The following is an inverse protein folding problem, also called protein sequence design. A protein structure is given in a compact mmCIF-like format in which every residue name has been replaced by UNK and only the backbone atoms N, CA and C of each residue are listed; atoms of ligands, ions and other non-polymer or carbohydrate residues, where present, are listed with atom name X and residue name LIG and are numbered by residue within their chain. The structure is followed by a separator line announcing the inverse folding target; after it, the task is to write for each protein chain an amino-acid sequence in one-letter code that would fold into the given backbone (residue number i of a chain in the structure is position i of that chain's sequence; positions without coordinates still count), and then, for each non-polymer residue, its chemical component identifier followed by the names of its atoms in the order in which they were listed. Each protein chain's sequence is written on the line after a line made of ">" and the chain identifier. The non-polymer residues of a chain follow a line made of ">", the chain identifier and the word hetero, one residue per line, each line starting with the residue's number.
data_IF_050741301788
#
_entry.id   IF_050741301788
#
_cell.length_a   1.000
_cell.length_b   1.000
_cell.length_c   1.000
_cell.angle_alpha   90.00
_cell.angle_beta   90.00
_cell.angle_gamma   90.00
#
_symmetry.space_group_name_H-M   'P 1'
#
loop_
_entity.id
_entity.type
_entity.pdbx_description
1 polymer ?
#
# COMPACT_ATOMS: atom_id res chain seq x y z
N UNK A 1 9.48 4.55 -19.68
CA UNK A 1 8.34 4.90 -19.29
C UNK A 1 8.49 6.10 -19.02
N UNK A 2 9.49 6.68 -18.06
CA UNK A 2 9.88 8.00 -17.79
C UNK A 2 9.78 9.15 -18.55
N UNK A 3 10.41 8.61 -19.87
CA UNK A 3 10.40 9.75 -21.01
C UNK A 3 9.17 9.83 -21.47
N UNK A 4 8.05 9.22 -22.19
CA UNK A 4 6.96 9.26 -22.31
C UNK A 4 6.19 10.09 -21.29
N UNK A 5 6.38 9.71 -20.46
CA UNK A 5 5.61 10.36 -19.55
C UNK A 5 5.86 12.04 -19.36
N UNK A 6 7.37 12.26 -19.21
CA UNK A 6 7.77 13.41 -19.31
C UNK A 6 7.12 14.18 -20.69
N UNK A 7 6.83 13.59 -21.75
CA UNK A 7 6.59 14.16 -23.31
C UNK A 7 5.34 14.56 -22.97
N UNK A 8 4.75 14.22 -22.68
CA UNK A 8 3.07 14.44 -22.62
C UNK A 8 2.65 15.29 -20.78
N UNK A 9 3.80 15.29 -20.60
CA UNK A 9 3.53 16.34 -19.69
C UNK A 9 2.91 15.76 -18.02
N UNK A 10 2.99 14.38 -17.96
CA UNK A 10 2.41 13.76 -16.46
C UNK A 10 3.44 13.39 -15.54
N UNK A 11 3.08 13.08 -14.27
CA UNK A 11 3.64 12.63 -13.53
C UNK A 11 3.74 11.20 -13.17
N UNK A 12 4.92 10.28 -13.59
CA UNK A 12 4.83 9.00 -13.58
C UNK A 12 5.06 8.94 -11.70
N UNK A 13 3.75 7.93 -11.28
CA UNK A 13 3.69 7.57 -9.63
C UNK A 13 3.60 6.64 -9.71
N UNK A 14 4.91 6.06 -8.85
CA UNK A 14 5.01 4.15 -8.45
C UNK A 14 4.59 4.42 -6.85
N UNK A 15 4.61 2.88 -6.58
CA UNK A 15 4.63 2.59 -5.36
C UNK A 15 5.88 2.23 -4.67
N UNK A 16 6.04 2.53 -3.22
CA UNK A 16 7.20 1.90 -2.07
C UNK A 16 6.59 0.57 -1.05
N UNK A 17 5.37 0.43 -1.50
CA UNK A 17 5.27 -1.04 -0.45
C UNK A 17 3.85 -1.44 -1.25
N UNK A 18 3.62 -2.77 -1.45
CA UNK A 18 2.89 -3.76 -2.41
C UNK A 18 2.68 -5.27 -1.16
N UNK A 19 1.20 -5.81 -0.87
CA UNK A 19 1.30 -6.72 -0.97
C UNK A 19 1.37 -8.24 -2.01
N UNK A 20 1.81 -7.81 -2.94
CA UNK A 20 1.13 -9.06 -3.80
C UNK A 20 0.20 -10.03 -3.64
N UNK A 21 -1.12 -8.80 -3.37
CA UNK A 21 -2.40 -9.18 -3.33
C UNK A 21 -2.48 -9.83 -4.41
N UNK A 22 -2.38 -9.99 -6.07
CA UNK A 22 -3.05 -10.38 -7.30
C UNK A 22 -2.36 -11.83 -6.73
N UNK A 23 -1.53 -12.39 -5.79
CA UNK A 23 -0.90 -13.32 -5.96
C UNK A 23 -1.43 -13.64 -4.37
N UNK A 24 -2.55 -13.97 -3.98
CA UNK A 24 -3.36 -14.61 -2.97
C UNK A 24 -4.59 -13.80 -2.60
N UNK A 25 -5.19 -14.84 -2.10
CA UNK A 25 -6.93 -14.42 -1.41
C UNK A 25 -6.50 -14.57 -0.22
N UNK A 26 -5.55 -14.69 0.09
CA UNK A 26 -5.81 -14.22 2.09
C UNK A 26 -5.35 -12.94 2.25
N UNK A 27 -6.42 -12.38 3.27
CA UNK A 27 -6.94 -11.19 3.30
C UNK A 27 -5.39 -10.59 4.83
N UNK A 28 -5.24 -12.21 5.76
CA UNK A 28 -4.81 -11.68 6.59
C UNK A 28 -3.21 -11.43 6.26
N UNK A 29 -3.01 -12.09 5.30
CA UNK A 29 -1.36 -11.91 4.61
C UNK A 29 -1.15 -10.76 3.54
N UNK A 30 -2.54 -10.65 3.45
CA UNK A 30 -2.56 -9.45 3.00
C UNK A 30 -2.34 -8.18 3.83
N UNK A 31 -2.93 -7.87 4.88
CA UNK A 31 -3.15 -7.38 5.81
C UNK A 31 -1.40 -7.11 6.45
N UNK A 32 -0.94 -8.38 6.65
CA UNK A 32 0.45 -8.42 7.69
C UNK A 32 1.78 -7.85 6.66
N UNK A 33 1.65 -8.06 5.28
CA UNK A 33 2.30 -8.02 3.92
C UNK A 33 2.44 -6.24 3.65
N UNK A 34 1.07 -5.57 4.17
CA UNK A 34 1.11 -4.23 3.62
C UNK A 34 1.85 -2.85 5.54
N UNK A 35 1.33 -4.27 6.53
CA UNK A 35 1.94 -3.72 7.90
C UNK A 35 3.48 -2.96 8.10
N UNK A 36 4.17 -4.95 7.70
CA UNK A 36 5.35 -5.00 7.33
C UNK A 36 6.16 -4.03 6.84
N UNK A 37 5.38 -3.40 5.39
CA UNK A 37 6.54 -2.89 4.33
C UNK A 37 5.72 -1.51 4.13
N UNK A 38 4.92 -0.94 4.89
CA UNK A 38 4.03 0.61 5.21
C UNK A 38 5.18 1.27 5.93
N UNK A 39 5.84 2.72 5.58
CA UNK A 39 6.66 3.59 6.16
C UNK A 39 5.94 4.79 6.10
N UNK A 40 6.64 5.86 6.99
CA UNK A 40 6.06 7.09 6.52
C UNK A 40 6.64 7.42 5.08
N UNK A 41 5.22 8.87 4.22
CA UNK A 41 5.54 8.65 3.60
C UNK A 41 5.63 8.04 2.02
N UNK A 42 4.98 6.66 2.47
CA UNK A 42 4.76 5.66 1.61
C UNK A 42 3.81 5.69 0.76
N UNK A 43 3.98 5.15 -0.69
CA UNK A 43 3.04 4.72 -1.73
C UNK A 43 2.62 3.44 -1.14
N UNK A 44 1.47 2.75 -1.42
CA UNK A 44 0.73 1.46 -1.17
C UNK A 44 0.09 0.83 -2.74
N UNK A 45 0.78 -0.16 -2.91
CA UNK A 45 0.16 -0.66 -4.29
C UNK A 45 -0.92 -1.95 -3.85
N UNK A 46 -2.86 -1.68 -4.18
CA UNK A 46 -2.96 -2.55 -3.81
C UNK A 46 -3.93 -2.39 -5.06
N UNK A 47 -5.24 -3.93 -5.46
CA UNK A 47 -5.93 -4.19 -6.25
C UNK A 47 -7.20 -4.22 -6.08
N UNK A 48 -8.01 -3.65 -6.71
CA UNK A 48 -9.58 -3.74 -5.75
C UNK A 48 -10.54 -5.07 -6.32
N UNK A 49 -10.06 -5.40 -7.57
CA UNK A 49 -10.64 -6.89 -8.45
C UNK A 49 -10.62 -8.00 -7.65
N UNK A 50 -9.56 -8.47 -6.50
CA UNK A 50 -8.72 -9.52 -6.18
C UNK A 50 -9.82 -9.82 -4.58
N UNK A 51 -10.41 -10.95 -4.59
CA UNK A 51 -11.27 -11.29 -3.11
C UNK A 51 -10.67 -10.99 -1.93
N UNK A 52 -9.35 -10.90 -1.94
CA UNK A 52 -8.59 -11.15 -1.22
C UNK A 52 -7.88 -9.68 -0.46
N UNK A 53 -8.03 -8.52 -1.26
CA UNK A 53 -7.57 -7.28 -1.21
C UNK A 53 -9.13 -6.39 -0.43
N UNK A 54 -10.11 -5.97 -0.96
CA UNK A 54 -11.34 -5.58 -0.35
C UNK A 54 -11.48 -5.73 1.29
N UNK A 55 -11.63 -7.54 1.55
CA UNK A 55 -11.69 -7.60 2.82
C UNK A 55 -10.29 -6.88 3.86
N UNK A 56 -9.14 -7.00 3.54
CA UNK A 56 -8.03 -6.72 4.12
C UNK A 56 -7.53 -4.96 4.29
N UNK A 57 -8.55 -4.17 3.68
CA UNK A 57 -8.66 -2.57 3.63
C UNK A 57 -8.56 -2.58 4.67
N UNK A 58 -9.94 -2.37 5.52
CA UNK A 58 -10.42 -1.68 6.86
C UNK A 58 -9.40 -2.15 7.91
N UNK A 59 -8.79 -3.60 7.72
CA UNK A 59 -7.94 -3.42 9.70
C UNK A 59 -6.80 -2.63 8.70
N UNK A 60 -5.64 -2.57 8.07
CA UNK A 60 -4.73 -1.61 7.25
C UNK A 60 -4.84 -0.53 7.64
N UNK A 61 -6.01 0.21 6.84
CA UNK A 61 -6.48 1.99 7.36
C UNK A 61 -6.55 2.06 8.81
N UNK A 62 -7.13 1.11 9.69
CA UNK A 62 -7.42 0.96 11.29
C UNK A 62 -5.92 1.24 11.86
N UNK A 63 -4.71 0.03 11.27
CA UNK A 63 -3.45 -0.01 11.90
C UNK A 63 -2.51 0.69 11.78
N UNK A 64 -3.05 1.58 10.50
CA UNK A 64 -1.93 2.73 10.41
C UNK A 64 -2.35 4.28 10.76
N UNK A 65 -3.70 4.24 10.84
CA UNK A 65 -4.22 5.53 11.52
C UNK A 65 -3.65 5.83 12.93
N UNK A 66 -3.47 4.41 13.77
CA UNK A 66 -3.66 4.32 15.20
C UNK A 66 -2.16 5.23 15.12
N UNK A 67 -2.02 6.04 16.36
CA UNK A 67 -1.28 7.53 17.04
C UNK A 67 0.32 6.70 16.54
N UNK A 68 0.91 7.11 16.47
CA UNK A 68 2.64 6.29 16.64
C UNK A 68 2.57 7.00 17.44
N UNK A 69 2.83 6.96 18.87
CA UNK A 69 3.71 7.49 20.00
C UNK A 69 5.19 7.59 19.84
N UNK A 70 5.59 8.86 19.32
CA UNK A 70 6.85 9.54 19.22
C UNK A 70 7.08 9.10 20.45
N UNK A 71 8.20 9.00 20.92
CA UNK A 71 9.27 8.98 22.08
C UNK A 71 9.37 10.57 21.95
N UNK A 72 9.11 11.17 23.23
CA UNK A 72 9.76 12.84 23.19
C UNK A 72 10.74 13.45 22.62
N UNK A 73 10.85 14.42 21.59
CA UNK A 73 12.57 14.90 21.53
C UNK A 73 13.22 14.62 22.39
#
# INVERSE_FOLDING_TARGET
>A
MARVSRELGLAQVLWSATAKDYSTTDSALVTRRILDAADRDGIILLHDIYDGTVPAVPGIVAELKRPTTLPPP
#
